data_IF_063005101062
#
_entry.id   IF_063005101062
#
_cell.length_a   1.000
_cell.length_b   1.000
_cell.length_c   1.000
_cell.angle_alpha   90.00
_cell.angle_beta   90.00
_cell.angle_gamma   90.00
#
_symmetry.space_group_name_H-M   'P 1'
#
loop_
_entity.id
_entity.type
_entity.pdbx_description
1 polymer ?
#
# COMPACT_ATOMS: atom_id res chain seq x y z
N UNK A 1 36.13 27.64 -12.73
CA UNK A 1 35.03 28.34 -12.16
C UNK A 1 34.50 28.56 -13.73
N UNK A 2 34.64 29.17 -14.87
CA UNK A 2 33.88 29.27 -16.52
C UNK A 2 33.50 27.86 -17.01
N UNK A 3 34.99 26.71 -16.70
CA UNK A 3 33.98 25.72 -17.89
C UNK A 3 33.04 24.75 -16.65
N UNK A 4 33.26 24.73 -15.62
CA UNK A 4 32.41 24.35 -14.28
C UNK A 4 31.45 25.07 -14.46
N UNK A 5 31.08 25.90 -14.78
CA UNK A 5 29.54 26.75 -15.09
C UNK A 5 29.02 25.96 -16.03
N UNK A 6 29.59 26.30 -17.86
CA UNK A 6 29.24 25.17 -19.10
C UNK A 6 29.22 24.02 -18.62
N UNK A 7 29.77 23.21 -18.03
CA UNK A 7 29.15 21.96 -17.51
C UNK A 7 28.15 21.53 -16.76
N UNK A 8 27.61 22.83 -16.11
CA UNK A 8 26.09 22.96 -15.24
C UNK A 8 24.94 22.95 -15.98
N UNK A 9 25.34 24.19 -17.02
CA UNK A 9 24.61 24.74 -17.85
C UNK A 9 24.25 23.57 -18.78
N UNK A 10 25.01 22.84 -19.75
CA UNK A 10 24.86 21.71 -20.29
C UNK A 10 24.35 20.52 -19.49
N UNK A 11 24.54 20.12 -18.38
CA UNK A 11 23.82 19.03 -17.54
C UNK A 11 22.50 19.57 -17.54
N UNK A 12 21.97 21.03 -16.77
CA UNK A 12 20.85 21.32 -16.90
C UNK A 12 19.95 21.61 -18.31
N UNK A 13 20.33 21.72 -19.08
CA UNK A 13 19.41 22.12 -20.75
C UNK A 13 19.47 20.73 -21.17
N UNK A 14 20.32 19.40 -20.86
CA UNK A 14 20.21 17.84 -21.38
C UNK A 14 19.17 17.46 -20.28
N UNK A 15 19.22 17.88 -19.19
CA UNK A 15 17.86 17.78 -18.10
C UNK A 15 16.62 18.11 -18.62
N UNK A 16 16.38 19.80 -18.78
CA UNK A 16 15.20 19.59 -19.81
C UNK A 16 15.11 19.35 -20.82
N UNK A 17 15.91 19.03 -21.77
CA UNK A 17 15.56 18.20 -22.97
C UNK A 17 14.77 17.16 -22.56
N UNK A 18 15.12 16.17 -21.92
CA UNK A 18 14.76 14.84 -21.22
C UNK A 18 13.38 14.84 -21.00
N UNK A 19 12.75 16.27 -19.79
CA UNK A 19 11.95 16.26 -18.99
C UNK A 19 11.02 16.92 -20.59
N UNK A 20 11.25 17.52 -21.47
CA UNK A 20 10.13 18.04 -22.23
C UNK A 20 9.94 16.78 -23.51
N UNK A 21 10.74 15.84 -23.47
CA UNK A 21 10.57 14.59 -24.53
C UNK A 21 9.34 14.00 -24.03
N UNK A 22 9.72 13.52 -22.00
CA UNK A 22 8.75 12.78 -21.65
C UNK A 22 6.99 13.72 -21.34
N UNK A 23 7.40 14.72 -21.42
CA UNK A 23 5.76 15.63 -21.93
C UNK A 23 5.02 14.93 -22.70
N UNK A 24 6.19 15.39 -23.96
CA UNK A 24 5.37 15.32 -25.40
C UNK A 24 4.99 13.74 -25.13
N UNK A 25 5.50 12.53 -24.83
CA UNK A 25 5.64 11.45 -24.78
C UNK A 25 3.98 11.04 -23.65
N UNK A 26 3.78 11.63 -22.82
CA UNK A 26 2.67 11.64 -22.06
C UNK A 26 1.21 12.56 -22.62
N UNK A 27 1.56 13.49 -23.82
CA UNK A 27 0.62 14.27 -24.17
C UNK A 27 0.00 13.35 -25.43
N UNK A 28 0.78 12.63 -26.01
CA UNK A 28 1.00 11.84 -27.39
C UNK A 28 -0.22 10.76 -26.82
N UNK A 29 0.31 10.14 -25.89
CA UNK A 29 -0.20 9.03 -25.12
C UNK A 29 -2.12 9.15 -24.94
N UNK A 30 -2.41 10.43 -24.07
CA UNK A 30 -3.75 11.08 -24.34
C UNK A 30 -4.32 11.49 -25.55
N UNK A 31 -3.40 11.86 -26.23
CA UNK A 31 -4.01 11.97 -27.63
C UNK A 31 -4.81 10.94 -28.16
N UNK A 32 -3.98 9.99 -28.20
CA UNK A 32 -4.19 8.57 -28.70
C UNK A 32 -5.12 7.72 -27.92
N UNK A 33 -5.45 8.19 -26.54
CA UNK A 33 -6.56 7.69 -25.70
C UNK A 33 -7.62 8.28 -26.48
N UNK A 34 -7.56 9.85 -26.71
CA UNK A 34 -8.87 10.39 -27.17
C UNK A 34 -9.53 10.02 -27.97
N UNK A 35 -9.14 9.60 -29.31
CA UNK A 35 -9.56 9.53 -30.68
C UNK A 35 -10.27 8.32 -31.28
N UNK A 36 -10.99 7.64 -29.73
CA UNK A 36 -11.72 6.21 -29.87
C UNK A 36 -13.16 6.25 -29.02
N UNK A 37 -13.79 6.84 -30.15
CA UNK A 37 -15.47 6.98 -30.06
C UNK A 37 -16.28 7.65 -31.25
N UNK A 38 -16.39 6.98 -32.63
CA UNK A 38 -17.17 6.96 -33.51
C UNK A 38 -18.66 6.66 -33.05
N UNK A 39 -19.56 7.52 -33.28
CA UNK A 39 -20.79 7.29 -32.97
C UNK A 39 -21.47 6.34 -34.54
N UNK A 40 -22.03 5.07 -34.02
CA UNK A 40 -22.69 4.74 -35.12
C UNK A 40 -24.21 3.70 -34.46
N UNK A 41 -25.49 4.75 -35.18
CA UNK A 41 -26.61 4.22 -35.34
C UNK A 41 -27.78 3.50 -34.26
N UNK A 42 -28.87 4.66 -34.20
CA UNK A 42 -30.22 4.31 -33.45
C UNK A 42 -30.50 2.81 -33.96
N UNK A 43 -31.32 2.18 -33.55
CA UNK A 43 -32.67 2.08 -34.32
C UNK A 43 -34.03 2.47 -33.03
N UNK A 44 -34.64 2.83 -33.79
CA UNK A 44 -36.15 3.39 -32.92
C UNK A 44 -36.87 1.70 -32.17
N UNK A 45 -37.95 2.18 -31.32
CA UNK A 45 -39.07 0.95 -30.97
C UNK A 45 -39.57 1.98 -29.77
N UNK A 46 -41.12 2.16 -30.44
CA UNK A 46 -42.26 2.94 -29.67
C UNK A 46 -42.93 2.09 -28.63
N UNK A 47 -43.54 2.73 -27.45
CA UNK A 47 -44.66 2.47 -26.47
C UNK A 47 -44.71 1.45 -26.29
N UNK A 48 -45.36 1.31 -25.09
CA UNK A 48 -46.40 1.37 -24.11
C UNK A 48 -46.24 1.78 -22.47
N UNK A 49 -46.95 2.29 -22.05
CA UNK A 49 -47.72 3.09 -20.59
C UNK A 49 -47.43 1.52 -19.93
N UNK A 50 -47.12 1.49 -18.26
CA UNK A 50 -47.74 2.27 -17.38
C UNK A 50 -47.60 1.98 -16.22
N UNK A 51 -47.84 3.17 -15.12
CA UNK A 51 -48.22 3.29 -13.69
C UNK A 51 -46.57 2.61 -12.90
N UNK A 52 -46.57 3.32 -11.62
CA UNK A 52 -46.67 4.38 -10.67
C UNK A 52 -45.77 4.87 -9.72
N UNK A 53 -46.10 6.35 -9.36
CA UNK A 53 -44.88 7.13 -8.36
C UNK A 53 -45.23 6.70 -7.24
N UNK A 54 -43.45 6.68 -6.48
CA UNK A 54 -44.03 7.42 -5.16
C UNK A 54 -42.65 8.62 -5.18
N UNK A 55 -42.95 9.45 -4.92
CA UNK A 55 -42.01 10.55 -4.36
C UNK A 55 -42.13 10.53 -3.14
N UNK A 56 -40.48 10.65 -2.81
CA UNK A 56 -40.33 11.03 -1.37
C UNK A 56 -38.70 12.01 -2.06
N UNK A 57 -38.57 12.96 -2.11
CA UNK A 57 -37.69 14.41 -2.46
C UNK A 57 -36.33 14.30 -1.47
N UNK A 58 -35.36 14.74 -2.37
CA UNK A 58 -34.25 14.67 -1.81
C UNK A 58 -33.19 15.43 -0.97
N UNK A 59 -32.43 15.35 -0.22
CA UNK A 59 -31.35 16.12 0.25
C UNK A 59 -29.67 15.94 0.11
N UNK A 60 -29.46 17.47 -0.59
CA UNK A 60 -27.74 17.48 -1.03
C UNK A 60 -26.96 17.23 -0.04
N UNK A 61 -25.74 16.38 -0.14
CA UNK A 61 -24.22 17.73 -0.51
C UNK A 61 -23.69 16.19 -1.12
N UNK A 62 -23.30 17.25 -2.81
CA UNK A 62 -22.01 16.42 -3.86
C UNK A 62 -20.70 17.41 -3.33
N UNK A 63 -20.16 16.78 -3.80
CA UNK A 63 -18.56 17.13 -4.29
C UNK A 63 -17.63 17.70 -3.41
N UNK A 64 -16.79 16.71 -2.96
CA UNK A 64 -15.67 17.80 -3.35
C UNK A 64 -14.46 16.37 -3.59
N UNK A 65 -14.36 15.62 -4.85
CA UNK A 65 -12.90 15.26 -5.21
C UNK A 65 -12.46 15.86 -5.92
N UNK A 66 -11.54 16.30 -5.72
CA UNK A 66 -10.16 17.14 -6.64
C UNK A 66 -9.83 17.49 -5.65
N UNK A 67 -8.00 17.52 -6.23
CA UNK A 67 -6.38 18.47 -5.93
C UNK A 67 -5.65 17.51 -5.00
N UNK A 68 -5.06 17.21 -5.23
CA UNK A 68 -3.40 17.39 -5.26
C UNK A 68 -2.21 17.28 -6.17
N UNK A 69 -2.26 18.69 -6.72
CA UNK A 69 -1.19 19.33 -7.51
C UNK A 69 -0.47 20.29 -6.43
N UNK A 70 0.73 19.51 -6.49
CA UNK A 70 2.02 20.59 -6.56
C UNK A 70 1.94 21.88 -5.24
N UNK A 71 2.77 21.60 -4.28
CA UNK A 71 3.71 22.45 -3.53
C UNK A 71 4.95 21.82 -3.39
N UNK A 72 6.05 22.20 -4.12
CA UNK A 72 7.45 22.48 -4.50
C UNK A 72 7.77 23.23 -2.76
N UNK A 73 8.40 22.14 -1.93
CA UNK A 73 9.03 23.15 -0.90
C UNK A 73 10.33 21.93 -0.53
N UNK A 74 11.65 21.79 -1.09
CA UNK A 74 12.52 21.20 -0.78
C UNK A 74 13.25 21.26 0.97
N UNK A 75 13.08 20.35 2.08
CA UNK A 75 13.46 20.11 2.97
C UNK A 75 14.11 18.88 3.05
N UNK A 76 15.53 18.05 3.40
CA UNK A 76 16.20 17.44 4.05
C UNK A 76 15.65 15.92 4.35
N UNK A 77 16.07 15.24 3.62
CA UNK A 77 16.55 13.79 3.80
C UNK A 77 16.46 13.48 5.11
N UNK A 78 15.74 12.36 5.66
CA UNK A 78 16.05 11.62 6.18
C UNK A 78 15.61 9.88 5.89
N UNK A 79 17.01 9.65 5.94
CA UNK A 79 17.02 8.34 5.32
C UNK A 79 17.55 7.10 6.28
N UNK A 80 16.92 6.48 6.56
CA UNK A 80 17.06 5.23 7.07
C UNK A 80 17.47 5.41 8.99
N UNK A 81 16.46 5.06 9.82
CA UNK A 81 16.90 4.53 11.25
C UNK A 81 16.82 5.03 12.54
N UNK A 82 15.88 5.95 12.65
CA UNK A 82 15.51 6.55 13.73
C UNK A 82 13.76 7.02 13.44
N UNK A 83 12.96 6.32 14.09
CA UNK A 83 11.62 6.67 14.33
C UNK A 83 11.91 8.14 15.68
N UNK A 84 11.49 8.96 15.21
CA UNK A 84 11.46 10.06 16.36
C UNK A 84 9.99 9.72 17.24
N UNK A 85 10.74 9.65 18.12
CA UNK A 85 9.86 9.53 19.64
C UNK A 85 9.06 11.08 19.70
N UNK A 86 8.24 11.05 18.85
CA UNK A 86 7.62 12.44 18.94
C UNK A 86 6.46 12.64 20.65
N UNK A 87 6.52 13.69 21.31
CA UNK A 87 5.79 13.12 22.40
C UNK A 87 4.04 13.54 22.60
N UNK A 88 4.46 13.28 23.80
CA UNK A 88 2.40 12.74 23.73
C UNK A 88 1.37 13.85 23.65
N UNK A 89 0.19 13.66 22.66
CA UNK A 89 -0.27 14.82 22.58
C UNK A 89 -1.89 13.88 23.03
N UNK A 90 -2.81 14.41 23.18
CA UNK A 90 -3.72 14.14 23.95
C UNK A 90 -4.91 13.62 23.54
N UNK A 91 -5.60 12.68 24.26
CA UNK A 91 -6.56 11.88 24.60
C UNK A 91 -8.05 12.20 23.54
N UNK A 92 -8.18 11.30 22.84
CA UNK A 92 -9.88 10.97 21.55
C UNK A 92 -9.78 9.69 21.32
N UNK A 93 -10.61 8.59 21.87
CA UNK A 93 -12.05 8.36 21.79
C UNK A 93 -11.98 7.43 22.45
N UNK A 94 -13.05 7.35 23.74
CA UNK A 94 -13.37 5.96 24.17
C UNK A 94 -14.13 4.69 23.41
N UNK A 95 -13.35 3.81 22.80
CA UNK A 95 -13.96 3.09 22.65
C UNK A 95 -13.30 1.44 23.34
N UNK A 96 -14.83 0.99 24.08
CA UNK A 96 -14.53 0.16 25.14
C UNK A 96 -13.74 -1.26 24.38
N UNK A 97 -12.78 -1.41 25.03
CA UNK A 97 -12.01 -2.86 25.19
C UNK A 97 -12.39 -4.20 24.74
N UNK A 98 -13.86 -4.38 25.36
CA UNK A 98 -14.54 -5.55 25.85
C UNK A 98 -15.33 -6.24 24.65
N UNK A 99 -15.26 -5.31 23.38
CA UNK A 99 -16.08 -5.93 22.51
C UNK A 99 -15.30 -6.76 21.30
N UNK A 100 -13.99 -6.69 21.18
CA UNK A 100 -12.91 -7.31 20.43
C UNK A 100 -12.72 -8.49 21.12
N UNK A 101 -13.39 -9.31 21.86
CA UNK A 101 -13.15 -10.48 22.30
C UNK A 101 -13.94 -11.67 21.79
N UNK A 102 -13.03 -11.98 21.13
CA UNK A 102 -13.01 -13.34 19.70
C UNK A 102 -13.21 -12.74 18.32
N UNK A 103 -12.60 -12.31 17.43
CA UNK A 103 -12.33 -12.32 16.13
C UNK A 103 -11.40 -13.58 16.38
N UNK A 104 -11.90 -14.91 15.52
CA UNK A 104 -10.52 -15.70 15.21
C UNK A 104 -9.86 -15.01 14.02
N UNK A 105 -8.85 -14.98 14.47
CA UNK A 105 -7.94 -14.65 13.20
C UNK A 105 -8.63 -15.39 11.78
N UNK A 106 -8.83 -14.52 10.89
CA UNK A 106 -9.73 -15.69 9.72
C UNK A 106 -8.79 -16.87 8.84
N UNK A 107 -9.47 -17.83 9.21
CA UNK A 107 -9.03 -18.76 8.74
C UNK A 107 -9.11 -19.53 7.96
N UNK A 108 -9.87 -18.44 7.05
CA UNK A 108 -10.21 -18.86 5.76
C UNK A 108 -9.10 -18.96 5.21
N UNK A 109 -8.11 -19.91 4.82
CA UNK A 109 -7.70 -20.11 3.01
C UNK A 109 -8.33 -19.73 2.19
N UNK A 110 -8.96 -18.09 1.87
CA UNK A 110 -9.12 -18.12 0.79
C UNK A 110 -8.67 -18.59 -0.40
N UNK A 111 -8.90 -19.15 -1.17
CA UNK A 111 -8.43 -19.51 -2.38
C UNK A 111 -7.89 -20.49 -2.93
N UNK A 112 -8.20 -21.50 -2.70
CA UNK A 112 -7.16 -22.48 -3.90
C UNK A 112 -8.02 -22.42 -5.10
N UNK A 113 -8.60 -21.80 -6.04
CA UNK A 113 -9.00 -21.30 -7.38
C UNK A 113 -8.28 -20.51 -8.11
N UNK A 114 -7.00 -20.54 -7.93
CA UNK A 114 -6.35 -19.61 -8.53
C UNK A 114 -4.75 -20.21 -9.18
N UNK A 115 -4.60 -21.75 -8.36
CA UNK A 115 -3.01 -22.50 -8.59
C UNK A 115 -2.18 -21.46 -8.05
N UNK A 116 -2.43 -20.84 -6.98
CA UNK A 116 -1.15 -19.74 -6.24
C UNK A 116 -0.87 -20.56 -5.21
N UNK A 117 0.35 -21.13 -4.92
CA UNK A 117 1.35 -21.40 -3.95
C UNK A 117 1.94 -20.19 -3.26
N UNK A 118 2.33 -20.72 -1.79
CA UNK A 118 3.03 -19.78 -0.68
C UNK A 118 3.99 -20.55 -0.59
N UNK A 119 4.90 -19.74 -0.08
CA UNK A 119 6.39 -19.51 0.53
C UNK A 119 6.78 -18.95 1.50
N UNK A 120 7.61 -19.24 2.10
CA UNK A 120 8.26 -18.06 3.38
C UNK A 120 9.59 -17.80 2.04
N UNK A 121 10.14 -16.78 2.19
CA UNK A 121 11.90 -16.34 1.37
C UNK A 121 12.89 -17.28 1.77
N UNK A 122 13.48 -18.13 1.56
CA UNK A 122 14.93 -19.02 1.72
C UNK A 122 15.86 -18.55 0.95
N UNK A 123 15.86 -17.83 -0.38
CA UNK A 123 17.13 -17.77 -0.94
C UNK A 123 17.43 -16.37 -1.61
N UNK A 124 18.31 -15.87 -1.89
CA UNK A 124 18.94 -14.62 -2.82
C UNK A 124 18.07 -14.51 -3.77
N UNK A 125 18.02 -15.66 -4.78
CA UNK A 125 17.58 -15.17 -6.37
C UNK A 125 16.21 -14.99 -6.44
N UNK A 126 15.78 -15.06 -5.27
CA UNK A 126 14.46 -14.65 -5.06
C UNK A 126 14.16 -12.80 -4.92
N UNK A 127 15.01 -12.43 -4.39
CA UNK A 127 15.23 -11.46 -4.09
C UNK A 127 14.89 -10.39 -5.46
N UNK A 128 15.40 -10.71 -6.87
CA UNK A 128 15.02 -10.14 -7.53
C UNK A 128 14.01 -10.17 -8.36
N UNK A 129 13.00 -10.89 -8.18
CA UNK A 129 11.46 -11.31 -8.34
C UNK A 129 10.96 -10.11 -7.17
N UNK A 130 11.55 -9.89 -6.11
CA UNK A 130 10.23 -9.08 -4.83
C UNK A 130 10.66 -7.86 -5.11
N UNK A 131 12.59 -7.89 -5.46
CA UNK A 131 12.50 -5.90 -6.01
C UNK A 131 11.92 -5.37 -7.39
N UNK A 132 11.57 -6.46 -7.99
CA UNK A 132 10.66 -6.26 -9.68
C UNK A 132 9.39 -6.18 -9.01
N UNK A 133 8.58 -6.96 -8.46
CA UNK A 133 7.35 -6.78 -8.25
C UNK A 133 6.95 -5.18 -7.06
N UNK A 134 7.77 -5.02 -6.21
CA UNK A 134 7.62 -3.94 -5.18
C UNK A 134 7.94 -2.47 -5.87
N UNK A 135 9.25 -2.31 -7.01
CA UNK A 135 9.39 -1.37 -7.45
C UNK A 135 8.20 -0.83 -8.41
N UNK A 136 7.24 -2.01 -8.98
CA UNK A 136 6.62 -2.13 -9.86
C UNK A 136 5.16 -1.58 -9.59
N UNK A 137 4.72 -1.72 -8.42
CA UNK A 137 3.51 -1.54 -7.45
C UNK A 137 3.42 -0.63 -6.30
N UNK A 138 4.62 -0.26 -5.63
CA UNK A 138 4.64 1.06 -4.34
C UNK A 138 5.32 2.01 -5.23
N UNK A 139 4.85 3.59 -4.45
CA UNK A 139 4.69 4.54 -4.98
C UNK A 139 6.58 5.28 -4.69
N UNK A 140 7.37 4.07 -3.47
CA UNK A 140 8.47 5.07 -2.67
C UNK A 140 9.42 4.28 -3.55
N UNK A 141 10.30 4.43 -4.03
CA UNK A 141 11.41 4.02 -4.21
C UNK A 141 12.24 3.34 -3.08
N UNK A 142 12.43 2.08 -2.75
CA UNK A 142 13.53 1.43 -1.82
C UNK A 142 14.98 1.22 -2.54
N UNK A 143 16.11 1.33 -1.31
CA UNK A 143 17.21 1.16 -1.75
C UNK A 143 17.03 -0.04 -1.45
N UNK A 144 18.56 -0.74 -2.49
CA UNK A 144 18.68 -2.45 -2.31
C UNK A 144 19.47 -2.40 -0.93
N UNK A 145 19.84 -1.53 0.07
CA UNK A 145 19.92 -1.59 1.53
C UNK A 145 18.93 -2.29 2.32
N UNK A 146 17.66 -1.47 1.98
CA UNK A 146 16.42 -1.76 2.73
C UNK A 146 15.62 -3.48 2.49
N UNK A 147 15.97 -3.79 1.29
CA UNK A 147 15.67 -5.36 1.40
C UNK A 147 16.46 -5.97 1.59
N UNK A 148 17.62 -5.51 1.72
CA UNK A 148 18.60 -6.61 2.23
C UNK A 148 18.55 -6.51 4.00
N UNK A 149 18.25 -5.14 4.91
CA UNK A 149 17.77 -5.16 6.07
C UNK A 149 16.82 -6.18 6.05
N UNK A 150 15.61 -5.96 5.63
CA UNK A 150 14.60 -6.73 5.95
C UNK A 150 14.33 -8.56 5.51
N UNK A 151 15.04 -8.61 4.49
CA UNK A 151 15.28 -10.20 4.27
C UNK A 151 16.08 -10.67 4.87
N UNK A 152 17.45 -10.69 4.97
CA UNK A 152 18.39 -10.97 6.24
C UNK A 152 18.35 -11.52 7.48
N UNK A 153 17.30 -10.34 8.20
CA UNK A 153 17.08 -10.23 9.35
C UNK A 153 16.32 -10.60 10.25
N UNK A 154 14.81 -11.27 9.30
CA UNK A 154 13.77 -10.98 8.98
C UNK A 154 13.10 -12.08 8.15
N UNK A 155 13.99 -13.29 7.06
CA UNK A 155 13.62 -13.93 6.35
C UNK A 155 12.37 -14.49 6.52
N UNK A 156 12.28 -15.04 7.82
CA UNK A 156 11.12 -16.12 8.49
C UNK A 156 9.88 -15.23 8.52
N UNK A 157 9.68 -13.95 8.25
CA UNK A 157 8.27 -13.19 8.31
C UNK A 157 8.22 -12.38 7.06
N UNK A 158 8.88 -12.83 6.19
CA UNK A 158 8.88 -12.92 4.69
C UNK A 158 7.92 -13.59 3.54
N UNK A 159 6.96 -13.94 3.14
CA UNK A 159 6.42 -14.67 2.46
C UNK A 159 6.08 -14.18 1.15
N UNK A 160 6.05 -14.90 0.34
CA UNK A 160 5.72 -14.92 -1.54
C UNK A 160 4.36 -15.86 -1.63
N UNK A 161 3.52 -15.04 -2.84
CA UNK A 161 2.74 -16.13 -3.30
C UNK A 161 2.75 -16.97 -4.82
N UNK A 162 3.34 -17.51 -4.77
CA UNK A 162 3.60 -17.81 -6.52
C UNK A 162 2.67 -18.45 -7.48
N UNK A 163 2.63 -17.88 -8.89
CA UNK A 163 1.83 -18.53 -9.51
C UNK A 163 2.79 -18.74 -11.00
N UNK A 164 2.79 -20.58 -11.24
CA UNK A 164 3.23 -20.77 -12.40
C UNK A 164 5.04 -20.39 -12.47
N UNK A 165 5.20 -20.47 -11.31
CA UNK A 165 6.69 -20.21 -11.01
C UNK A 165 6.98 -18.93 -10.83
N UNK A 166 6.22 -17.60 -11.21
CA UNK A 166 6.50 -16.22 -10.98
C UNK A 166 6.10 -16.05 -9.29
N UNK A 167 6.67 -14.95 -9.19
CA UNK A 167 6.46 -14.11 -8.19
C UNK A 167 5.10 -13.35 -8.51
N UNK A 168 4.01 -13.63 -7.84
CA UNK A 168 2.71 -12.63 -7.96
C UNK A 168 2.21 -11.84 -6.99
N UNK A 169 2.95 -12.27 -5.75
CA UNK A 169 2.89 -11.40 -4.42
C UNK A 169 3.69 -11.66 -3.25
N UNK A 170 4.20 -10.67 -2.71
CA UNK A 170 4.79 -10.76 -1.69
C UNK A 170 4.71 -9.60 -0.56
N UNK A 171 4.95 -10.32 1.07
CA UNK A 171 4.51 -9.20 1.88
C UNK A 171 6.22 -9.50 2.60
N UNK A 172 6.87 -8.38 3.18
CA UNK A 172 8.18 -8.04 4.04
C UNK A 172 7.60 -7.74 5.34
N UNK A 173 7.59 -8.40 6.57
CA UNK A 173 7.66 -8.53 7.95
C UNK A 173 9.21 -8.14 8.66
N UNK A 174 8.74 -7.71 9.90
CA UNK A 174 9.46 -7.59 10.65
C UNK A 174 9.53 -7.78 12.10
N UNK A 175 10.21 -7.86 13.56
CA UNK A 175 9.77 -8.80 14.34
C UNK A 175 10.68 -8.15 15.09
N UNK A 176 10.76 -6.99 16.14
CA UNK A 176 11.45 -6.62 17.04
C UNK A 176 10.94 -6.16 18.86
N UNK A 177 11.74 -6.42 19.46
CA UNK A 177 11.40 -6.09 20.60
C UNK A 177 10.86 -4.36 20.52
N UNK A 178 10.03 -3.70 21.46
CA UNK A 178 9.67 -2.63 21.44
C UNK A 178 8.70 -2.48 22.97
N UNK A 179 10.09 -2.08 23.83
CA UNK A 179 10.04 -2.11 25.01
C UNK A 179 10.16 -2.85 26.09
N UNK A 180 8.79 -3.32 26.18
CA UNK A 180 8.70 -4.89 27.25
C UNK A 180 8.17 -5.38 26.51
N UNK A 181 7.19 -5.80 25.32
CA UNK A 181 6.92 -6.80 23.67
C UNK A 181 7.81 -6.97 22.43
N UNK A 182 7.16 -7.83 22.07
CA UNK A 182 7.60 -7.79 20.95
C UNK A 182 6.70 -7.09 19.93
N UNK A 183 7.09 -6.36 18.75
CA UNK A 183 6.25 -5.53 17.80
C UNK A 183 6.27 -6.08 16.83
N UNK A 184 5.69 -6.32 15.51
CA UNK A 184 5.62 -6.75 14.11
C UNK A 184 5.20 -5.55 13.60
N UNK A 185 6.07 -5.35 12.28
CA UNK A 185 6.48 -3.92 11.53
C UNK A 185 5.52 -5.12 10.04
N UNK A 186 4.95 -4.50 8.99
CA UNK A 186 4.82 -5.17 7.75
C UNK A 186 5.06 -3.76 7.15
N UNK A 187 6.58 -3.94 6.65
CA UNK A 187 7.52 -2.84 5.48
C UNK A 187 6.85 -2.74 4.28
N UNK A 188 6.61 -4.10 3.75
CA UNK A 188 6.03 -4.03 2.14
C UNK A 188 4.92 -4.67 1.89
N UNK A 189 3.80 -4.44 1.40
CA UNK A 189 3.16 -5.78 0.65
C UNK A 189 2.79 -5.11 -1.18
N UNK A 190 2.97 -5.89 -1.69
CA UNK A 190 2.74 -5.76 -3.14
C UNK A 190 2.07 -7.32 -3.98
N UNK A 191 0.92 -7.29 -4.85
CA UNK A 191 0.39 -8.52 -5.37
C UNK A 191 0.08 -7.76 -6.52
N UNK A 192 0.44 -8.76 -7.95
CA UNK A 192 0.68 -8.16 -9.09
C UNK A 192 -1.20 -8.41 -9.28
N UNK A 193 -0.86 -6.79 -10.21
CA UNK A 193 -1.97 -5.87 -10.60
C UNK A 193 -3.58 -6.77 -10.97
N UNK A 194 -3.05 -7.85 -11.62
CA UNK A 194 -3.60 -8.56 -12.67
C UNK A 194 -4.35 -10.15 -11.68
N UNK A 195 -4.22 -9.84 -10.58
CA UNK A 195 -4.13 -10.70 -9.23
C UNK A 195 -4.70 -10.41 -8.11
N UNK A 196 -4.88 -8.87 -8.18
CA UNK A 196 -6.22 -8.26 -7.00
C UNK A 196 -7.05 -8.49 -7.15
N UNK A 197 -7.86 -8.46 -5.48
CA UNK A 197 -9.30 -8.67 -5.51
C UNK A 197 -9.38 -10.70 -5.61
N UNK A 198 -8.37 -11.28 -5.35
CA UNK A 198 -8.47 -12.89 -5.62
C UNK A 198 -8.03 -12.84 -4.13
N UNK A 199 -8.05 -12.35 -2.61
CA UNK A 199 -7.78 -12.40 -1.40
C UNK A 199 -5.98 -12.79 -1.60
N UNK A 200 -5.35 -12.58 -2.75
CA UNK A 200 -3.90 -13.00 -2.17
C UNK A 200 -3.09 -12.37 -1.38
N UNK A 201 -3.67 -10.65 -1.40
CA UNK A 201 -2.77 -10.17 -0.11
C UNK A 201 -3.52 -10.24 1.49
N UNK A 202 -4.58 -10.54 1.33
CA UNK A 202 -5.28 -11.40 2.82
C UNK A 202 -4.35 -12.27 3.23
N UNK A 203 -4.34 -12.90 2.47
CA UNK A 203 -3.68 -14.46 2.76
C UNK A 203 -2.18 -14.20 3.34
N UNK A 204 -1.26 -13.59 2.79
CA UNK A 204 -0.08 -13.26 2.46
C UNK A 204 0.04 -12.59 3.80
N UNK A 205 -0.88 -11.27 4.11
CA UNK A 205 -0.80 -10.76 5.86
C UNK A 205 -0.99 -11.75 6.21
N UNK A 206 -2.25 -12.69 6.92
CA UNK A 206 -2.44 -13.54 7.11
C UNK A 206 -1.40 -14.14 7.69
N UNK A 207 -0.67 -14.83 7.09
CA UNK A 207 0.81 -15.62 7.10
C UNK A 207 1.78 -14.82 8.09
N UNK A 208 1.97 -13.70 7.27
CA UNK A 208 2.79 -12.79 8.12
C UNK A 208 2.62 -12.68 9.75
N UNK A 209 1.29 -12.61 9.73
CA UNK A 209 0.59 -12.24 11.29
C UNK A 209 1.09 -13.30 11.71
N UNK A 210 0.58 -14.53 11.48
CA UNK A 210 0.75 -16.00 11.93
C UNK A 210 2.36 -16.16 12.99
N UNK A 211 2.65 -15.85 11.36
CA UNK A 211 4.76 -16.30 11.97
C UNK A 211 5.24 -15.43 12.41
N UNK A 212 4.40 -14.17 12.55
CA UNK A 212 5.14 -12.92 13.96
C UNK A 212 4.91 -13.42 14.96
N UNK A 213 3.30 -14.00 14.98
CA UNK A 213 2.44 -14.05 16.99
C UNK A 213 3.31 -15.47 17.43
N UNK A 214 3.78 -16.59 16.32
CA UNK A 214 4.25 -17.70 16.88
C UNK A 214 5.41 -17.50 17.63
N UNK A 215 6.45 -16.17 17.20
CA UNK A 215 7.31 -15.62 18.60
C UNK A 215 6.96 -14.72 19.02
N UNK A 216 5.56 -14.80 19.92
CA UNK A 216 5.51 -13.81 20.78
C UNK A 216 5.08 -12.18 20.30
N UNK A 217 4.69 -12.29 18.96
CA UNK A 217 4.34 -10.44 18.75
C UNK A 217 2.80 -11.00 19.38
N UNK A 218 2.99 -9.12 20.29
CA UNK A 218 1.58 -9.23 20.83
C UNK A 218 1.06 -7.94 19.99
N UNK A 219 2.24 -7.03 19.20
CA UNK A 219 1.27 -6.05 18.17
C UNK A 219 1.52 -5.92 16.86
N UNK A 220 0.49 -5.81 15.60
CA UNK A 220 1.48 -5.41 14.38
C UNK A 220 0.80 -3.91 14.15
N UNK A 221 2.34 -3.51 13.60
CA UNK A 221 1.62 -1.64 12.87
C UNK A 221 2.14 -2.03 11.26
N UNK A 222 1.40 -0.86 10.73
CA UNK A 222 1.95 -0.81 9.37
C UNK A 222 1.56 0.86 9.14
N UNK A 223 1.96 1.22 7.90
CA UNK A 223 1.51 2.55 7.53
C UNK A 223 1.18 2.31 5.62
N UNK A 224 -0.03 2.97 5.64
CA UNK A 224 -0.34 3.31 3.95
C UNK A 224 -0.57 4.58 3.94
N UNK A 225 -0.57 4.91 2.85
CA UNK A 225 -1.72 6.20 2.28
C UNK A 225 -3.02 6.61 2.42
N UNK A 226 -3.12 7.92 2.71
CA UNK A 226 -4.58 7.84 3.40
C UNK A 226 -5.08 7.76 2.02
N UNK A 227 -5.16 7.94 0.69
CA UNK A 227 -5.90 7.69 -0.31
C UNK A 227 -5.82 6.42 -0.88
N UNK A 228 -5.07 4.91 -0.63
CA UNK A 228 -4.99 3.73 -0.79
C UNK A 228 -6.60 3.07 -0.61
N UNK A 229 -7.41 3.66 -0.62
CA UNK A 229 -8.91 2.71 -0.14
C UNK A 229 -8.74 1.44 -0.76
N UNK A 230 -8.04 0.75 -1.29
CA UNK A 230 -7.95 -0.60 -1.34
C UNK A 230 -6.77 -1.04 -0.47
N UNK A 231 -6.01 -0.93 0.39
CA UNK A 231 -4.81 -1.18 1.29
C UNK A 231 -5.78 -0.99 2.98
N UNK A 232 -5.98 0.13 2.57
CA UNK A 232 -7.30 0.33 3.92
C UNK A 232 -8.15 -0.73 4.29
N UNK A 233 -9.26 -0.84 3.12
CA UNK A 233 -10.05 -2.09 3.29
C UNK A 233 -9.70 -2.98 3.34
N UNK A 234 -8.76 -3.87 3.07
CA UNK A 234 -8.10 -4.72 2.83
C UNK A 234 -7.18 -4.77 4.44
N UNK A 235 -6.75 -3.64 5.31
CA UNK A 235 -6.33 -4.10 6.42
C UNK A 235 -7.42 -4.12 7.96
N UNK A 236 -8.25 -3.27 7.52
CA UNK A 236 -9.62 -2.84 8.47
C UNK A 236 -10.07 -4.37 8.17
N UNK A 237 -10.72 -5.16 7.32
CA UNK A 237 -10.92 -6.44 7.00
C UNK A 237 -10.11 -7.21 7.62
N UNK A 238 -9.03 -7.08 8.07
CA UNK A 238 -8.07 -8.06 8.90
C UNK A 238 -8.07 -7.74 10.11
N UNK A 239 -8.61 -6.93 10.81
CA UNK A 239 -8.90 -6.56 12.01
C UNK A 239 -7.61 -5.30 12.76
N UNK A 240 -7.05 -4.71 12.03
CA UNK A 240 -6.46 -3.26 12.13
C UNK A 240 -7.39 -1.86 12.33
N UNK A 241 -7.09 -1.52 12.83
CA UNK A 241 -7.63 -0.42 13.53
C UNK A 241 -6.64 0.88 13.13
N UNK A 242 -7.54 2.45 12.91
CA UNK A 242 -6.77 3.41 12.80
C UNK A 242 -5.88 4.02 14.07
N UNK A 243 -4.42 3.98 14.60
CA UNK A 243 -3.93 5.05 15.07
C UNK A 243 -3.98 5.94 15.16
N UNK A 244 -3.32 6.53 14.16
CA UNK A 244 -2.86 7.78 14.06
C UNK A 244 -3.10 8.25 12.52
N UNK A 245 -3.12 9.72 12.46
CA UNK A 245 -2.31 9.78 10.83
C UNK A 245 -0.79 10.48 10.92
N UNK A 246 -0.82 10.79 10.05
CA UNK A 246 1.03 10.99 9.87
C UNK A 246 0.95 11.74 8.78
N UNK A 247 1.11 13.27 9.14
CA UNK A 247 1.23 14.30 7.84
C UNK A 247 2.63 14.35 6.90
N UNK A 248 2.08 14.71 5.62
CA UNK A 248 3.58 14.74 5.12
C UNK A 248 4.17 13.69 5.11
N UNK A 249 3.95 12.10 5.12
CA UNK A 249 4.55 10.98 6.02
C UNK A 249 5.19 10.22 4.84
N UNK A 250 4.78 10.73 3.72
CA UNK A 250 5.70 10.10 1.83
C UNK A 250 6.10 11.27 1.27
N UNK A 251 7.27 10.65 0.82
CA UNK A 251 8.24 11.89 -0.18
C UNK A 251 7.49 12.19 -1.22
N UNK A 252 6.44 12.12 -1.82
CA UNK A 252 5.27 13.01 -2.26
C UNK A 252 4.04 13.87 -1.64
N UNK A 253 4.97 14.07 -0.56
CA UNK A 253 4.09 14.86 0.38
C UNK A 253 2.34 14.44 1.11
N UNK A 254 2.41 12.91 0.44
CA UNK A 254 1.09 12.22 0.51
C UNK A 254 1.22 12.12 2.34
N UNK A 255 -0.14 12.03 3.17
CA UNK A 255 -0.30 11.32 4.71
C UNK A 255 -0.18 9.81 4.45
N UNK A 256 -0.31 9.31 5.29
CA UNK A 256 -0.44 7.78 6.18
C UNK A 256 -1.47 8.05 6.83
N UNK A 257 -2.10 6.77 7.21
CA UNK A 257 -2.29 6.25 8.17
C UNK A 257 -1.46 5.12 8.87
N UNK A 258 -1.06 5.27 10.08
CA UNK A 258 -0.68 4.25 10.92
C UNK A 258 -1.67 3.41 11.61
N UNK A 259 -1.71 2.01 11.08
CA UNK A 259 -2.68 1.20 11.65
C UNK A 259 -2.04 0.06 12.14
N UNK A 260 -2.87 -0.29 13.16
CA UNK A 260 -2.56 -1.41 14.03
C UNK A 260 -3.68 -2.29 14.47
N UNK A 261 -2.86 -3.86 14.88
CA UNK A 261 -3.92 -4.62 15.11
C UNK A 261 -3.01 -5.31 16.66
N UNK A 262 -3.99 -5.18 17.60
CA UNK A 262 -3.18 -6.09 18.72
C UNK A 262 -4.04 -7.20 19.20
N UNK A 263 -3.27 -8.40 19.98
CA UNK A 263 -3.33 -9.28 20.52
C UNK A 263 -3.94 -9.71 21.78
N UNK A 264 -4.99 -9.40 21.95
CA UNK A 264 -5.41 -9.59 23.28
C UNK A 264 -5.10 -11.03 23.97
N UNK A 265 -4.15 -11.19 25.28
CA UNK A 265 -4.12 -12.19 25.84
C UNK A 265 -3.09 -12.99 25.57
N UNK A 266 -1.62 -12.65 25.24
CA UNK A 266 -0.55 -13.66 25.13
C UNK A 266 0.15 -13.85 26.71
N UNK A 267 -0.32 -14.91 27.21
CA UNK A 267 0.64 -14.85 28.50
C UNK A 267 1.81 -15.04 28.86
N UNK A 268 3.02 -14.26 29.24
CA UNK A 268 4.05 -14.51 29.06
C UNK A 268 4.14 -16.00 29.82
N UNK A 269 5.06 -16.59 29.48
CA UNK A 269 5.48 -18.24 30.05
C UNK A 269 6.83 -17.67 30.91
#
# INVERSE_FOLDING_TARGET
KNLEMEAKAQEEAERERKREAIRQRIAAAKAASSGAISEESKPDIKDSKDCREVQVKPTADKEKEKDCEKSSKTTEIIQAGVTPEVADAPDCYDVDPASFSTLPLPTKEAGTDVGVSYKTFDRHEEMADIVALINRDLSEPYSIFTYRYFIYNWSQHTHMAMLNGRCAGVIVGKLERHRDYFRGYIAMLAVDASLRGKGIGSCLVSKAIRSMRAEGCEEVVLETECCNTGALRLYENLGFFRDKRLIRYYLNGGDAFRLKLWFPGVPYY
#
